data_IF_741308976770
#
_entry.id   IF_741308976770
#
_cell.length_a   1.000
_cell.length_b   1.000
_cell.length_c   1.000
_cell.angle_alpha   90.00
_cell.angle_beta   90.00
_cell.angle_gamma   90.00
#
_symmetry.space_group_name_H-M   'P 1'
#
loop_
_entity.id
_entity.type
_entity.pdbx_description
1 polymer ?
#
# COMPACT_ATOMS: atom_id res chain seq x y z
N UNK A 1 1.20 10.79 -1.69
CA UNK A 1 2.64 10.64 -0.75
C UNK A 1 3.16 9.14 -0.59
N UNK A 2 2.54 8.46 -0.47
CA UNK A 2 2.95 6.91 0.00
C UNK A 2 3.31 6.63 -1.62
N UNK A 3 2.64 6.34 -2.41
CA UNK A 3 3.02 6.00 -3.73
C UNK A 3 4.52 6.85 -4.44
N UNK A 4 4.54 7.87 -3.98
CA UNK A 4 5.96 8.84 -4.49
C UNK A 4 7.18 8.11 -3.63
N UNK A 5 7.02 7.89 -1.98
CA UNK A 5 7.73 7.64 -1.45
C UNK A 5 8.17 5.87 -1.62
N UNK A 6 7.73 4.94 -2.72
CA UNK A 6 7.54 3.67 -3.52
C UNK A 6 8.38 3.35 -4.13
N UNK A 7 8.74 4.66 -4.89
CA UNK A 7 9.33 5.10 -6.78
C UNK A 7 11.13 4.91 -5.88
N UNK A 8 11.63 5.10 -4.38
CA UNK A 8 12.21 5.01 -4.12
C UNK A 8 12.85 3.24 -3.73
N UNK A 9 13.97 3.05 -4.04
CA UNK A 9 13.97 1.28 -3.52
C UNK A 9 14.31 0.70 -2.12
N UNK A 10 14.96 1.70 -1.62
CA UNK A 10 15.25 1.51 -0.26
C UNK A 10 13.88 1.37 0.36
N UNK A 11 12.73 2.29 0.43
CA UNK A 11 11.57 2.73 0.37
C UNK A 11 10.80 1.48 0.84
N UNK A 12 10.48 1.04 -0.90
CA UNK A 12 10.04 0.12 -1.34
C UNK A 12 10.58 -1.07 -0.74
N UNK A 13 11.40 -1.37 -0.38
CA UNK A 13 11.56 -2.60 0.11
C UNK A 13 11.37 -2.61 1.97
N UNK A 14 11.76 -1.18 2.20
CA UNK A 14 10.87 -1.23 3.59
C UNK A 14 9.85 -1.81 4.31
N UNK A 15 8.54 -0.98 2.78
CA UNK A 15 7.67 -1.14 3.14
C UNK A 15 7.16 -2.63 3.00
N UNK A 16 7.85 -3.57 1.99
CA UNK A 16 7.61 -4.49 1.57
C UNK A 16 7.98 -6.06 2.95
N UNK A 17 9.39 -5.62 3.36
CA UNK A 17 9.44 -6.17 4.93
C UNK A 17 9.07 -5.86 5.96
N UNK A 18 8.00 -4.75 6.04
CA UNK A 18 7.32 -4.41 7.42
C UNK A 18 6.17 -5.11 7.59
N UNK A 19 6.02 -5.70 9.06
CA UNK A 19 4.42 -6.75 9.36
C UNK A 19 3.39 -5.71 9.14
N UNK A 20 3.42 -4.49 8.69
CA UNK A 20 2.59 -3.75 7.96
C UNK A 20 1.94 -4.07 6.50
N UNK A 21 2.69 -4.54 5.66
CA UNK A 21 2.31 -4.70 4.65
C UNK A 21 1.13 -5.71 4.25
N UNK A 22 1.04 -6.45 5.27
CA UNK A 22 -0.45 -7.46 5.80
C UNK A 22 -1.15 -6.80 5.56
N UNK A 23 -1.27 -5.41 5.95
CA UNK A 23 -2.64 -4.72 6.43
C UNK A 23 -3.16 -4.12 4.97
N UNK A 24 -2.18 -4.09 4.08
CA UNK A 24 -2.76 -3.41 2.41
C UNK A 24 -4.01 -4.37 2.13
N UNK A 25 -3.93 -5.59 2.26
CA UNK A 25 -4.74 -7.14 1.86
C UNK A 25 -6.52 -6.38 2.65
N UNK A 26 -6.49 -6.08 3.55
CA UNK A 26 -6.99 -5.40 4.79
C UNK A 26 -8.09 -4.33 3.72
N UNK A 27 -7.31 -3.17 3.45
CA UNK A 27 -7.28 -1.74 2.79
C UNK A 27 -8.12 -2.03 1.81
N UNK A 28 -7.83 -3.29 0.45
CA UNK A 28 -8.29 -3.39 -0.69
C UNK A 28 -9.67 -3.92 -0.26
N UNK A 29 -10.07 -4.87 0.95
CA UNK A 29 -11.30 -5.11 1.21
C UNK A 29 -12.11 -4.24 1.99
N UNK A 30 -11.82 -2.64 2.30
CA UNK A 30 -12.75 -1.71 2.60
C UNK A 30 -13.88 -1.95 1.97
N UNK A 31 -15.49 -1.80 2.30
CA UNK A 31 -16.47 -1.18 1.89
C UNK A 31 -16.63 0.26 1.27
N UNK A 32 -15.51 1.19 1.79
CA UNK A 32 -15.37 2.35 1.19
C UNK A 32 -14.47 2.15 0.04
N UNK A 33 -15.15 2.08 -0.97
CA UNK A 33 -14.83 2.23 -2.95
C UNK A 33 -13.23 3.13 -3.09
N UNK A 34 -13.42 4.49 -2.17
CA UNK A 34 -12.66 5.24 -2.58
C UNK A 34 -10.73 5.04 -2.20
N UNK A 35 -11.20 4.40 -0.81
CA UNK A 35 -10.09 3.91 -0.12
C UNK A 35 -9.31 2.62 -0.76
N UNK A 36 -10.20 1.61 -0.76
CA UNK A 36 -10.08 0.21 -1.30
C UNK A 36 -9.26 0.07 -2.60
N UNK A 37 -9.98 1.12 -3.54
CA UNK A 37 -9.48 1.69 -4.55
C UNK A 37 -7.98 2.22 -4.88
N UNK A 38 -7.75 3.36 -4.09
CA UNK A 38 -6.74 4.23 -3.40
C UNK A 38 -5.61 3.23 -2.86
N UNK A 39 -5.86 2.07 -1.92
CA UNK A 39 -5.04 1.09 -1.44
C UNK A 39 -4.46 -0.12 -2.62
N UNK A 40 -5.25 -0.39 -3.42
CA UNK A 40 -5.04 -1.60 -4.68
C UNK A 40 -3.93 -0.57 -5.73
N UNK A 41 -4.34 0.39 -5.61
CA UNK A 41 -4.00 1.30 -6.68
C UNK A 41 -2.09 1.74 -6.45
N UNK A 42 -1.94 1.75 -4.96
CA UNK A 42 -0.91 1.87 -4.62
C UNK A 42 0.16 0.25 -4.31
N UNK A 43 -0.64 -0.90 -4.54
CA UNK A 43 -0.62 -2.01 -4.23
C UNK A 43 0.39 -2.36 -5.63
N UNK A 44 -0.18 -1.87 -6.64
CA UNK A 44 0.11 -2.36 -8.35
C UNK A 44 1.42 -1.91 -8.49
#
# INVERSE_FOLDING_TARGET
MLRECIKFPNLAKYILESASFVLFFKYVELPNFDVASDAFSTFK
#
